data_IF_242604461754
#
_entry.id   IF_242604461754
#
_cell.length_a   1.000
_cell.length_b   1.000
_cell.length_c   1.000
_cell.angle_alpha   90.00
_cell.angle_beta   90.00
_cell.angle_gamma   90.00
#
_symmetry.space_group_name_H-M   'P 1'
#
loop_
_entity.id
_entity.type
_entity.pdbx_description
1 polymer ?
#
# COMPACT_ATOMS: atom_id res chain seq x y z
N UNK A 1 -12.41 2.83 -15.89
CA UNK A 1 -12.45 2.80 -14.30
C UNK A 1 -13.53 2.23 -13.54
N UNK A 2 -14.83 1.86 -14.09
CA UNK A 2 -15.99 1.06 -13.26
C UNK A 2 -15.72 -0.08 -13.05
N UNK A 3 -15.26 -0.65 -14.67
CA UNK A 3 -15.09 -2.39 -14.56
C UNK A 3 -14.20 -2.73 -12.98
N UNK A 4 -13.02 -1.36 -12.86
CA UNK A 4 -11.73 -1.94 -11.33
C UNK A 4 -12.75 -1.50 -10.02
N UNK A 5 -13.42 -1.06 -10.30
CA UNK A 5 -14.58 -0.48 -8.92
C UNK A 5 -15.68 -1.48 -8.76
N UNK A 6 -15.98 -2.55 -9.75
CA UNK A 6 -16.89 -3.36 -9.90
C UNK A 6 -16.46 -4.70 -9.11
N UNK A 7 -14.87 -5.28 -9.84
CA UNK A 7 -14.47 -6.11 -9.36
C UNK A 7 -13.91 -6.26 -8.26
N UNK A 8 -13.64 -4.87 -7.92
CA UNK A 8 -12.93 -4.77 -5.93
C UNK A 8 -14.58 -4.37 -4.68
N UNK A 9 -16.17 -4.21 -6.08
CA UNK A 9 -16.89 -4.04 -5.11
C UNK A 9 -17.29 -5.52 -4.01
N UNK A 10 -17.13 -6.65 -4.03
CA UNK A 10 -17.55 -8.07 -3.81
C UNK A 10 -16.70 -8.11 -2.20
N UNK A 11 -15.25 -7.29 -2.30
CA UNK A 11 -14.45 -7.22 -1.02
C UNK A 11 -14.54 -6.18 -0.40
N UNK A 12 -14.12 -6.77 1.00
CA UNK A 12 -14.57 -5.71 1.93
C UNK A 12 -12.76 -5.13 2.00
N UNK A 13 -12.50 -4.12 1.85
CA UNK A 13 -11.40 -3.24 1.63
C UNK A 13 -11.99 -1.87 1.93
N UNK A 14 -10.46 -0.90 2.19
CA UNK A 14 -10.79 0.25 2.05
C UNK A 14 -9.56 0.85 2.07
N UNK A 15 -8.59 0.29 0.86
CA UNK A 15 -7.32 1.31 0.28
C UNK A 15 -7.59 0.28 -1.33
N UNK A 16 -7.15 1.03 -2.62
CA UNK A 16 -7.21 0.32 -3.43
C UNK A 16 -5.57 1.34 -3.77
N UNK A 17 -4.92 0.39 -4.26
CA UNK A 17 -3.90 1.05 -5.53
C UNK A 17 -3.86 1.47 -6.55
N UNK A 18 -3.93 2.61 -7.11
CA UNK A 18 -4.65 2.46 -8.85
C UNK A 18 -2.71 2.59 -9.29
N UNK A 19 -2.18 2.84 -8.52
CA UNK A 19 -0.26 2.97 -8.98
C UNK A 19 0.61 2.65 -7.56
N UNK A 20 1.65 1.83 -8.09
CA UNK A 20 2.35 1.59 -6.55
C UNK A 20 3.77 0.61 -7.10
N UNK A 21 4.72 0.57 -6.03
CA UNK A 21 6.19 0.20 -6.85
C UNK A 21 6.26 -1.31 -6.15
N UNK A 22 5.29 -2.57 -6.52
CA UNK A 22 5.07 -3.85 -5.49
C UNK A 22 7.11 -4.17 -5.21
N UNK A 23 7.62 -4.69 -3.87
CA UNK A 23 8.09 -5.57 -3.85
C UNK A 23 8.17 -6.98 -3.37
N UNK A 24 7.42 -7.05 -3.08
CA UNK A 24 6.85 -8.34 -2.74
C UNK A 24 5.84 -8.70 -4.31
N UNK A 25 5.73 -10.00 -4.18
CA UNK A 25 4.56 -10.36 -5.24
C UNK A 25 3.29 -10.08 -4.65
N UNK A 26 2.06 -10.69 -5.74
CA UNK A 26 0.71 -10.24 -5.64
C UNK A 26 0.30 -11.71 -4.68
N UNK A 27 -0.66 -11.42 -3.86
CA UNK A 27 -1.07 -12.52 -2.44
C UNK A 27 -1.95 -13.48 -2.99
N UNK A 28 -2.64 -12.66 -3.96
CA UNK A 28 -4.18 -13.57 -4.49
C UNK A 28 -4.72 -12.71 -5.20
N UNK A 29 -5.00 -12.85 -6.51
CA UNK A 29 -5.76 -13.19 -7.66
C UNK A 29 -7.58 -12.77 -7.22
N UNK A 30 -7.54 -11.52 -6.88
CA UNK A 30 -8.98 -11.33 -6.92
C UNK A 30 -10.18 -11.36 -7.85
N UNK A 31 -9.82 -10.76 -9.14
CA UNK A 31 -10.03 -10.86 -10.05
C UNK A 31 -9.25 -10.44 -11.68
N UNK A 32 -9.90 -10.52 -12.51
CA UNK A 32 -8.89 -10.47 -13.50
C UNK A 32 -7.83 -9.42 -13.66
N UNK A 33 -8.21 -7.71 -13.17
CA UNK A 33 -8.01 -6.71 -12.44
C UNK A 33 -7.82 -6.25 -11.33
N UNK A 34 -8.08 -6.83 -10.16
CA UNK A 34 -7.89 -6.70 -8.68
C UNK A 34 -6.77 -7.84 -8.16
N UNK A 35 -6.28 -7.24 -7.29
CA UNK A 35 -5.04 -8.39 -6.27
C UNK A 35 -4.87 -7.80 -5.28
N UNK A 36 -5.24 -8.64 -4.06
CA UNK A 36 -4.36 -8.40 -2.60
C UNK A 36 -3.11 -8.23 -3.13
N UNK A 37 -2.81 -6.53 -2.53
CA UNK A 37 -1.21 -6.53 -2.95
C UNK A 37 0.08 -7.26 -1.80
N UNK A 38 1.21 -8.02 -2.15
CA UNK A 38 2.02 -7.78 -1.10
C UNK A 38 2.50 -6.30 -0.64
N UNK A 39 3.86 -6.97 -0.16
CA UNK A 39 4.64 -5.69 0.80
C UNK A 39 4.60 -4.46 -0.71
N UNK A 40 4.56 -3.11 -0.34
CA UNK A 40 4.48 -2.41 -1.60
C UNK A 40 5.12 -1.29 -0.41
N UNK A 41 6.77 -0.60 -1.17
CA UNK A 41 7.69 0.64 -0.71
C UNK A 41 6.78 1.94 -1.53
N UNK A 42 6.29 2.08 -3.06
CA UNK A 42 6.26 3.56 -2.98
C UNK A 42 4.53 3.60 -3.23
N UNK A 43 4.12 4.27 -3.13
CA UNK A 43 2.65 4.48 -3.28
C UNK A 43 2.20 5.56 -4.26
N UNK A 44 2.16 5.18 -5.43
CA UNK A 44 1.79 6.33 -6.43
C UNK A 44 0.61 7.23 -6.25
N UNK A 45 -0.75 6.05 -6.40
CA UNK A 45 -1.59 7.02 -6.26
C UNK A 45 -2.66 5.73 -5.79
N UNK A 46 -3.97 6.14 -5.59
CA UNK A 46 -4.95 5.29 -4.36
C UNK A 46 -5.87 6.37 -4.26
N UNK A 47 -6.90 4.83 -3.78
CA UNK A 47 -8.43 5.69 -3.26
C UNK A 47 -8.18 5.09 -1.56
N UNK A 48 -8.87 5.99 -1.11
CA UNK A 48 -9.14 5.67 0.47
C UNK A 48 -10.55 5.89 0.79
N UNK A 49 -10.88 4.49 1.64
CA UNK A 49 -12.29 4.85 1.98
C UNK A 49 -12.91 5.76 3.23
N UNK A 50 -13.61 6.55 3.23
CA UNK A 50 -14.03 7.80 4.41
C UNK A 50 -13.94 6.79 5.46
N UNK A 51 -13.73 5.61 5.91
CA UNK A 51 -14.09 4.55 7.36
C UNK A 51 -12.64 5.03 7.66
N UNK A 52 -11.69 4.31 6.32
CA UNK A 52 -9.93 4.50 6.65
C UNK A 52 -9.50 5.81 6.91
N UNK A 53 -9.86 6.82 6.28
CA UNK A 53 -9.51 8.02 6.32
C UNK A 53 -9.80 8.28 7.64
N UNK A 54 -11.18 8.29 8.49
CA UNK A 54 -11.51 8.67 9.55
C UNK A 54 -10.73 7.87 10.71
N UNK A 55 -10.40 7.06 10.63
CA UNK A 55 -10.00 6.17 11.74
C UNK A 55 -8.27 6.36 11.69
N UNK A 56 -7.86 7.32 10.63
CA UNK A 56 -6.28 7.63 10.85
C UNK A 56 -6.67 9.26 11.67
N UNK A 57 -7.51 9.56 11.05
CA UNK A 57 -8.05 10.84 12.24
C UNK A 57 -8.21 10.84 13.50
N UNK A 58 -8.69 9.65 13.71
CA UNK A 58 -9.31 9.82 14.96
C UNK A 58 -8.52 9.16 15.99
N UNK A 59 -7.27 8.36 15.36
CA UNK A 59 -6.36 7.88 15.70
C UNK A 59 -4.58 8.77 16.15
N UNK A 60 -5.18 10.25 15.64
CA UNK A 60 -3.77 11.31 15.63
C UNK A 60 -2.52 10.73 14.85
N UNK A 61 -2.85 10.03 14.30
CA UNK A 61 -1.67 9.64 13.20
C UNK A 61 -0.32 10.47 12.72
N UNK A 62 -0.94 11.81 12.61
CA UNK A 62 -0.15 12.31 12.14
C UNK A 62 0.56 13.17 13.92
N UNK A 63 0.67 12.95 14.27
CA UNK A 63 1.40 13.37 15.67
C UNK A 63 2.52 11.90 15.81
N UNK A 64 2.49 10.21 15.19
CA UNK A 64 3.39 9.23 15.10
C UNK A 64 4.31 9.32 14.08
N UNK A 65 5.62 9.85 14.26
CA UNK A 65 6.74 9.47 12.92
C UNK A 65 6.86 8.17 12.41
N UNK A 66 6.11 7.85 11.13
CA UNK A 66 6.46 6.60 10.92
C UNK A 66 6.99 6.78 9.48
N UNK A 67 7.82 6.22 8.56
CA UNK A 67 7.98 6.05 7.32
C UNK A 67 7.23 6.31 6.28
N UNK A 68 6.85 7.13 5.46
CA UNK A 68 5.60 6.90 4.89
C UNK A 68 5.49 6.06 3.89
N UNK A 69 6.75 5.87 3.20
CA UNK A 69 7.06 4.49 2.21
C UNK A 69 6.69 3.06 2.49
N UNK A 70 6.96 3.30 4.25
CA UNK A 70 6.21 1.76 4.80
C UNK A 70 5.20 2.06 5.60
N UNK A 71 4.21 3.08 5.37
CA UNK A 71 3.37 3.08 6.36
C UNK A 71 1.83 2.72 5.80
N UNK A 72 1.58 2.15 4.26
CA UNK A 72 0.40 1.65 4.19
C UNK A 72 0.55 0.13 4.53
N UNK A 73 1.78 -0.53 3.80
CA UNK A 73 2.33 -1.99 4.00
C UNK A 73 1.97 -2.29 5.79
N UNK A 74 2.46 -1.56 6.56
CA UNK A 74 2.27 -1.97 7.83
C UNK A 74 0.98 -1.09 8.18
N UNK A 75 0.29 -0.94 7.85
CA UNK A 75 -1.01 -0.55 8.36
C UNK A 75 -1.98 -1.64 7.98
N UNK A 76 -1.33 -2.00 6.77
CA UNK A 76 -2.12 -3.70 6.47
C UNK A 76 -1.75 -5.15 7.07
N UNK A 77 -0.90 -5.11 7.95
CA UNK A 77 0.13 -5.69 8.53
C UNK A 77 1.04 -6.14 8.01
N UNK A 78 1.72 -5.79 6.66
CA UNK A 78 2.39 -6.44 5.58
C UNK A 78 4.10 -5.77 6.14
N UNK A 79 4.80 -6.52 5.64
CA UNK A 79 6.56 -6.37 5.43
C UNK A 79 6.73 -6.61 6.95
N UNK A 80 5.70 -6.94 8.59
CA UNK A 80 6.55 -7.56 9.63
C UNK A 80 7.33 -8.59 9.76
N UNK A 81 7.78 -9.26 8.67
CA UNK A 81 8.94 -10.88 8.68
C UNK A 81 10.14 -10.11 8.80
N UNK A 82 10.30 -8.62 8.88
CA UNK A 82 11.59 -7.71 8.86
C UNK A 82 12.41 -7.37 7.34
N UNK A 83 11.80 -8.24 6.20
CA UNK A 83 12.80 -8.46 5.29
C UNK A 83 13.20 -7.04 4.49
N UNK A 84 11.94 -6.52 4.53
CA UNK A 84 12.50 -4.93 3.97
C UNK A 84 12.34 -4.04 4.77
N UNK A 85 11.91 -4.46 6.45
CA UNK A 85 12.41 -3.34 7.39
C UNK A 85 12.51 -3.88 8.80
N UNK A 86 13.73 -3.90 9.12
CA UNK A 86 14.24 -4.24 10.75
C UNK A 86 13.12 -3.80 11.83
N UNK A 87 12.44 -2.26 11.41
CA UNK A 87 12.06 -1.55 12.37
C UNK A 87 10.48 -1.64 12.22
N UNK A 88 9.67 -2.05 11.22
CA UNK A 88 8.44 -2.58 11.03
C UNK A 88 7.68 -3.15 11.85
N UNK A 89 8.52 -4.18 13.09
CA UNK A 89 7.88 -4.36 13.99
C UNK A 89 7.10 -2.99 14.68
N UNK A 90 8.51 -2.62 15.22
CA UNK A 90 8.35 -1.26 16.07
C UNK A 90 7.45 -0.43 15.75
N UNK A 91 7.44 -0.13 14.63
CA UNK A 91 6.68 1.26 13.62
C UNK A 91 5.16 0.59 14.36
N UNK A 92 4.86 -1.11 13.56
CA UNK A 92 3.19 -0.83 13.82
C UNK A 92 2.92 -1.04 15.20
N UNK A 93 2.98 -0.54 15.80
CA UNK A 93 2.94 -0.58 17.68
C UNK A 93 2.57 1.55 17.24
N UNK A 94 2.52 2.38 16.68
CA UNK A 94 2.17 3.53 16.53
C UNK A 94 1.32 3.57 14.88
N UNK A 95 1.71 2.59 14.13
CA UNK A 95 0.69 2.72 13.25
C UNK A 95 -0.57 1.76 13.07
N UNK A 96 -1.93 2.42 13.02
CA UNK A 96 -2.78 1.73 13.56
C UNK A 96 -3.30 0.55 12.32
N UNK A 97 -3.80 -0.44 12.34
CA UNK A 97 -3.72 -1.84 11.33
C UNK A 97 -5.12 -1.75 10.82
N UNK A 98 -5.80 -0.96 10.78
CA UNK A 98 -6.84 -0.27 9.90
C UNK A 98 -7.27 -0.61 8.19
N UNK A 99 -5.97 -0.92 7.41
CA UNK A 99 -6.11 -0.78 6.24
C UNK A 99 -5.80 -2.72 5.69
N UNK A 100 -7.67 -3.11 5.00
CA UNK A 100 -7.49 -3.54 3.40
C UNK A 100 -7.43 -3.50 2.47
N UNK A 101 -6.19 -3.91 1.46
CA UNK A 101 -5.73 -2.97 0.51
C UNK A 101 -6.34 -4.18 -0.62
N UNK A 102 -6.48 -3.44 -1.41
CA UNK A 102 -6.77 -4.28 -3.01
C UNK A 102 -5.74 -3.51 -4.10
N UNK A 103 -5.01 -3.99 -5.39
CA UNK A 103 -4.51 -3.39 -5.94
C UNK A 103 -5.07 -3.58 -7.62
N UNK A 104 -5.08 -2.30 -8.23
CA UNK A 104 -5.63 -2.61 -10.04
C UNK A 104 -3.99 -3.66 -10.83
N UNK A 105 -4.17 -3.99 -11.26
CA UNK A 105 -3.47 -4.63 -12.31
C UNK A 105 -3.91 -4.74 -13.95
N UNK A 106 -3.20 -4.17 -14.42
CA UNK A 106 -1.98 -3.51 -14.76
C UNK A 106 -2.14 -1.83 -14.02
N UNK A 107 -1.44 -1.77 -13.51
CA UNK A 107 -1.49 -0.46 -12.45
C UNK A 107 -2.04 1.44 -13.52
N UNK A 108 -2.72 1.36 -13.17
CA UNK A 108 -3.39 2.99 -13.95
C UNK A 108 -2.47 4.17 -13.83
N UNK A 109 -1.76 4.04 -12.68
CA UNK A 109 -0.33 5.21 -12.68
C UNK A 109 0.89 4.47 -12.56
N UNK A 110 1.79 4.79 -13.25
CA UNK A 110 3.23 4.10 -13.02
C UNK A 110 4.05 6.01 -12.34
N UNK A 111 5.21 5.16 -11.76
CA UNK A 111 6.13 6.55 -11.63
C UNK A 111 6.83 6.98 -13.15
N UNK A 112 6.88 8.04 -12.94
CA UNK A 112 8.00 8.30 -14.57
C UNK A 112 9.01 7.61 -14.10
N UNK A 113 9.60 6.81 -15.56
CA UNK A 113 10.87 5.88 -15.79
C UNK A 113 12.08 6.93 -15.39
N UNK A 114 11.89 8.03 -15.29
CA UNK A 114 13.97 8.63 -14.69
C UNK A 114 13.38 8.62 -13.24
N UNK A 115 12.48 9.02 -12.71
CA UNK A 115 12.73 9.23 -11.17
C UNK A 115 12.96 7.32 -10.07
N UNK A 116 13.00 6.35 -11.09
CA UNK A 116 13.38 5.50 -10.64
C UNK A 116 15.03 5.05 -10.56
N UNK A 117 15.42 6.25 -11.80
CA UNK A 117 17.08 6.20 -11.49
C UNK A 117 17.56 7.05 -10.87
N UNK A 118 16.48 8.49 -10.31
CA UNK A 118 17.57 9.16 -9.10
C UNK A 118 16.70 8.59 -7.98
N UNK A 119 15.89 7.70 -7.61
CA UNK A 119 15.68 7.75 -6.69
C UNK A 119 16.34 6.16 -5.21
N UNK A 120 16.61 6.21 -4.12
CA UNK A 120 17.34 5.35 -3.46
C UNK A 120 17.10 4.90 -3.23
N UNK A 121 15.99 4.49 -2.97
CA UNK A 121 14.38 3.59 -2.84
C UNK A 121 14.64 2.68 -3.96
N UNK A 122 14.63 2.90 -5.08
CA UNK A 122 14.61 2.45 -6.38
C UNK A 122 15.93 1.23 -6.57
N UNK A 123 16.95 2.19 -5.95
CA UNK A 123 18.50 1.70 -5.99
C UNK A 123 19.07 0.68 -5.49
N UNK A 124 18.17 0.30 -4.01
CA UNK A 124 18.19 -0.94 -3.27
C UNK A 124 17.73 -2.39 -3.78
N UNK A 125 16.74 -1.56 -5.26
CA UNK A 125 16.48 -2.88 -5.35
C UNK A 125 17.53 -3.88 -6.86
N UNK A 126 18.39 -3.36 -6.81
CA UNK A 126 19.13 -3.93 -8.02
C UNK A 126 20.44 -4.57 -7.50
#
# INVERSE_FOLDING_TARGET
FGQYLEGASAEDWNLLYLGRSPTEGDWRMVSEHIVEPGYTLWTVAYVIKLDAARAFVERHVEKELAPLDHYFSVAMGRGLDLHWNEQAIEWAKYIPGVLRGLAVTPPLVMPYAGSMVLSDTAMLRS
#
